data_IF_400339566357
#
_entry.id   IF_400339566357
#
_cell.length_a   1.000
_cell.length_b   1.000
_cell.length_c   1.000
_cell.angle_alpha   90.00
_cell.angle_beta   90.00
_cell.angle_gamma   90.00
#
_symmetry.space_group_name_H-M   'P 1'
#
loop_
_entity.id
_entity.type
_entity.pdbx_description
1 polymer ?
#
# COMPACT_ATOMS: atom_id res chain seq x y z
N UNK A 1 -7.94 1.58 -23.83
CA UNK A 1 -6.50 2.09 -23.34
C UNK A 1 -5.78 1.49 -22.48
N UNK A 2 -4.39 1.54 -22.82
CA UNK A 2 -3.36 0.63 -22.34
C UNK A 2 -3.92 1.15 -20.79
N UNK A 3 -3.49 0.11 -19.69
CA UNK A 3 -3.49 0.07 -18.04
C UNK A 3 -2.34 1.26 -17.70
N UNK A 4 -2.76 1.90 -16.68
CA UNK A 4 -1.25 2.61 -15.97
C UNK A 4 -1.23 1.85 -14.88
N UNK A 5 -0.01 1.27 -14.94
CA UNK A 5 0.15 0.43 -13.93
C UNK A 5 1.46 1.00 -12.90
N UNK A 6 1.77 1.95 -13.34
CA UNK A 6 2.83 3.25 -12.96
C UNK A 6 2.72 4.82 -12.91
N UNK A 7 2.99 5.12 -12.27
CA UNK A 7 2.45 7.12 -12.13
C UNK A 7 3.27 7.51 -11.29
N UNK A 8 3.84 8.82 -11.56
CA UNK A 8 4.27 9.53 -10.44
C UNK A 8 3.43 10.18 -9.71
N UNK A 9 3.73 10.82 -8.58
CA UNK A 9 3.03 11.57 -7.32
C UNK A 9 3.77 11.80 -6.16
N UNK A 10 4.09 13.56 -6.45
CA UNK A 10 5.31 14.38 -5.33
C UNK A 10 6.55 13.27 -5.13
N UNK A 11 7.21 13.65 -7.05
CA UNK A 11 8.53 13.19 -7.10
C UNK A 11 8.54 11.57 -6.68
N UNK A 12 8.07 10.63 -6.82
CA UNK A 12 7.95 9.37 -6.38
C UNK A 12 7.35 8.72 -7.57
N UNK A 13 7.67 7.31 -7.33
CA UNK A 13 6.73 6.16 -8.51
C UNK A 13 6.49 5.40 -8.04
N UNK A 14 4.95 5.39 -8.01
CA UNK A 14 3.98 4.71 -7.69
C UNK A 14 3.48 3.43 -8.51
N UNK A 15 3.49 2.31 -7.79
CA UNK A 15 2.88 0.76 -8.73
C UNK A 15 1.42 0.18 -8.72
N UNK A 16 0.81 0.46 -9.23
CA UNK A 16 -0.78 0.22 -9.70
C UNK A 16 -0.76 -1.60 -9.82
N UNK A 17 -1.08 -2.65 -9.47
CA UNK A 17 -1.39 -3.58 -9.68
C UNK A 17 -2.36 -4.53 -10.05
N UNK A 18 -3.89 -3.74 -9.13
CA UNK A 18 -4.46 -4.28 -9.27
C UNK A 18 -5.90 -3.45 -8.87
N UNK A 19 -7.23 -3.95 -9.44
CA UNK A 19 -8.40 -2.89 -8.52
C UNK A 19 -8.70 -3.70 -7.41
N UNK A 20 -8.33 -5.37 -7.42
CA UNK A 20 -9.17 -5.60 -6.50
C UNK A 20 -8.67 -5.88 -5.11
N UNK A 21 -9.55 -5.52 -3.98
CA UNK A 21 -9.15 -5.48 -2.74
C UNK A 21 -9.88 -6.12 -1.87
N UNK A 22 -9.61 -6.43 -0.15
CA UNK A 22 -10.35 -7.26 0.29
C UNK A 22 -10.66 -6.58 1.35
N UNK A 23 -10.82 -5.21 1.23
CA UNK A 23 -11.56 -4.01 1.95
C UNK A 23 -12.32 -3.38 1.14
N UNK A 24 -13.62 -2.92 1.24
CA UNK A 24 -14.03 -1.66 0.95
C UNK A 24 -14.76 -0.39 1.52
N UNK A 25 -13.37 0.05 1.49
CA UNK A 25 -13.50 1.21 2.89
C UNK A 25 -14.17 2.69 2.72
N UNK A 26 -14.63 2.88 3.53
CA UNK A 26 -15.90 4.34 3.13
C UNK A 26 -15.01 5.39 2.62
N UNK A 27 -13.65 5.91 3.04
CA UNK A 27 -13.06 6.64 2.52
C UNK A 27 -12.37 6.59 1.53
N UNK A 28 -12.69 4.96 0.58
CA UNK A 28 -11.37 5.22 -0.22
C UNK A 28 -11.79 6.00 -1.33
N UNK A 29 -10.78 6.46 -1.68
CA UNK A 29 -10.22 7.35 -2.96
C UNK A 29 -11.40 6.85 -4.16
N UNK A 30 -11.39 5.62 -4.75
CA UNK A 30 -11.97 4.93 -5.76
C UNK A 30 -13.25 5.07 -6.10
N UNK A 31 -13.79 5.24 -4.83
CA UNK A 31 -15.29 5.42 -4.79
C UNK A 31 -15.50 6.96 -5.04
N UNK A 32 -14.66 8.01 -4.98
CA UNK A 32 -15.03 9.56 -4.98
C UNK A 32 -14.34 9.65 -6.07
N UNK A 33 -13.15 9.37 -7.06
CA UNK A 33 -12.63 9.52 -7.74
C UNK A 33 -12.23 8.39 -8.68
N UNK A 34 -12.12 8.70 -10.14
CA UNK A 34 -12.09 7.62 -11.03
C UNK A 34 -10.18 8.30 -11.79
N UNK A 35 -10.01 9.65 -11.11
CA UNK A 35 -8.23 9.88 -11.24
C UNK A 35 -7.43 10.32 -10.16
N UNK A 36 -6.34 9.84 -9.92
CA UNK A 36 -5.54 10.33 -9.33
C UNK A 36 -4.30 11.26 -10.08
N UNK A 37 -4.30 12.54 -9.97
CA UNK A 37 -3.22 13.54 -10.48
C UNK A 37 -3.51 13.48 -11.38
N UNK A 38 -4.77 13.75 -12.15
CA UNK A 38 -5.10 13.41 -13.89
C UNK A 38 -4.87 12.20 -14.42
N UNK A 39 -4.99 10.80 -13.54
CA UNK A 39 -4.48 9.93 -14.36
C UNK A 39 -5.19 9.00 -13.81
N UNK A 40 -6.17 7.84 -14.99
CA UNK A 40 -7.15 6.81 -14.17
C UNK A 40 -6.31 5.56 -13.89
N UNK A 41 -6.66 5.91 -12.85
CA UNK A 41 -5.88 4.22 -11.54
C UNK A 41 -6.89 2.61 -12.36
N UNK A 42 -7.48 3.19 -12.51
CA UNK A 42 -8.18 1.60 -13.19
C UNK A 42 -8.04 1.36 -13.82
N UNK A 43 -8.14 -0.63 -13.61
CA UNK A 43 -7.52 -0.86 -14.62
C UNK A 43 -8.24 -1.88 -15.50
N UNK A 44 -8.31 -1.53 -16.90
CA UNK A 44 -9.46 -2.33 -17.92
C UNK A 44 -9.13 -3.65 -17.43
N UNK A 45 -7.66 -4.31 -17.54
CA UNK A 45 -7.49 -5.70 -17.30
C UNK A 45 -6.80 -6.05 -16.85
N UNK A 46 -6.32 -6.80 -15.58
CA UNK A 46 -5.72 -7.34 -14.64
C UNK A 46 -4.92 -8.23 -15.08
N UNK A 47 -4.76 -8.70 -16.17
CA UNK A 47 -3.52 -9.89 -16.66
C UNK A 47 -1.66 -8.73 -16.88
N UNK A 48 -2.18 -8.20 -16.35
CA UNK A 48 -0.60 -7.42 -16.71
C UNK A 48 0.50 -8.05 -15.94
N UNK A 49 1.54 -8.44 -16.62
CA UNK A 49 3.01 -9.32 -15.96
C UNK A 49 3.69 -8.19 -15.30
N UNK A 50 4.91 -9.08 -14.60
CA UNK A 50 6.16 -8.15 -14.36
C UNK A 50 6.38 -7.55 -15.13
N UNK A 51 6.60 -8.24 -16.26
CA UNK A 51 7.75 -7.27 -17.09
C UNK A 51 6.79 -5.61 -17.80
N UNK A 52 5.35 -6.07 -18.12
CA UNK A 52 4.13 -5.21 -18.20
C UNK A 52 4.64 -3.69 -17.20
N UNK A 53 4.96 -3.94 -15.78
CA UNK A 53 5.17 -3.21 -14.78
C UNK A 53 6.53 -2.62 -15.04
N UNK A 54 7.78 -3.56 -14.80
CA UNK A 54 8.97 -3.13 -14.92
C UNK A 54 8.87 -1.84 -16.67
N UNK A 55 8.69 -2.35 -17.25
CA UNK A 55 8.65 -1.89 -18.51
C UNK A 55 7.96 -0.15 -18.24
N UNK A 56 6.95 -0.14 -17.91
CA UNK A 56 6.39 1.23 -17.62
C UNK A 56 7.12 1.59 -16.27
N UNK A 57 7.60 1.43 -15.37
CA UNK A 57 8.59 1.43 -14.24
C UNK A 57 9.61 2.64 -14.73
N UNK A 58 10.69 1.74 -15.86
CA UNK A 58 11.75 2.49 -16.67
C UNK A 58 11.02 3.35 -17.39
N UNK A 59 10.17 3.61 -18.07
CA UNK A 59 9.42 4.81 -18.48
C UNK A 59 9.46 6.35 -17.51
N UNK A 60 8.86 5.64 -16.69
CA UNK A 60 8.52 6.92 -15.49
C UNK A 60 9.49 7.16 -14.63
N UNK A 61 10.51 6.43 -14.34
CA UNK A 61 11.33 6.65 -13.78
C UNK A 61 12.70 7.20 -14.85
N UNK A 62 12.85 7.48 -15.59
CA UNK A 62 12.80 8.56 -17.25
C UNK A 62 12.78 9.34 -17.05
N UNK A 63 10.81 9.21 -17.31
CA UNK A 63 10.45 11.07 -16.92
C UNK A 63 10.85 11.62 -16.00
N UNK A 64 10.82 10.81 -14.37
CA UNK A 64 11.36 11.61 -13.20
C UNK A 64 12.65 12.50 -13.24
N UNK A 65 13.69 11.39 -14.21
CA UNK A 65 15.34 11.95 -14.24
C UNK A 65 15.11 12.94 -14.82
N UNK A 66 14.27 13.17 -16.25
CA UNK A 66 14.54 13.75 -17.77
C UNK A 66 13.91 15.04 -17.66
N UNK A 67 12.45 15.29 -17.11
CA UNK A 67 11.28 16.07 -17.29
C UNK A 67 11.36 16.58 -15.99
N UNK A 68 11.33 15.77 -14.81
CA UNK A 68 11.25 16.16 -13.42
C UNK A 68 12.65 16.99 -12.70
N UNK A 69 13.75 16.72 -13.60
CA UNK A 69 15.12 16.86 -13.06
C UNK A 69 15.40 16.25 -11.23
N UNK A 70 14.72 14.87 -10.90
CA UNK A 70 14.54 14.45 -9.94
C UNK A 70 15.57 12.85 -9.58
N UNK A 71 16.17 12.90 -8.37
CA UNK A 71 16.52 11.06 -8.65
C UNK A 71 15.66 10.40 -8.33
N UNK A 72 15.48 8.53 -8.79
CA UNK A 72 14.45 7.98 -8.26
C UNK A 72 15.07 7.80 -6.85
N UNK A 73 14.00 7.54 -5.68
CA UNK A 73 14.67 7.68 -4.37
C UNK A 73 13.54 6.30 -3.82
N UNK A 74 12.32 6.29 -4.71
CA UNK A 74 11.78 5.38 -3.62
C UNK A 74 10.32 4.95 -4.64
N UNK A 75 10.41 3.57 -4.35
CA UNK A 75 9.34 2.74 -5.22
C UNK A 75 7.65 2.38 -4.36
N UNK A 76 6.32 2.81 -4.83
CA UNK A 76 5.86 2.55 -3.79
C UNK A 76 4.44 1.71 -3.89
N UNK A 77 4.30 0.83 -4.20
CA UNK A 77 3.27 -0.37 -4.46
C UNK A 77 2.18 -0.01 -3.62
N UNK A 78 1.37 0.89 -4.79
CA UNK A 78 -0.07 1.29 -4.15
C UNK A 78 -1.08 1.89 -5.39
N UNK A 79 -2.07 1.60 -5.19
CA UNK A 79 -3.12 2.32 -6.50
C UNK A 79 -4.34 1.88 -5.60
N UNK A 80 -5.19 1.67 -6.97
CA UNK A 80 -6.96 1.57 -6.40
C UNK A 80 -7.21 0.30 -5.46
N UNK A 81 -6.45 -1.17 -5.86
CA UNK A 81 -6.69 -2.04 -5.40
C UNK A 81 -5.75 -2.62 -4.07
N UNK A 82 -5.52 -4.24 -3.59
CA UNK A 82 -4.51 -4.24 -2.59
C UNK A 82 -3.31 -4.93 -3.17
N UNK A 83 -2.25 -3.92 -3.51
CA UNK A 83 -1.09 -4.96 -3.95
C UNK A 83 -0.73 -6.14 -3.59
N UNK A 84 -0.50 -6.57 -2.27
CA UNK A 84 -0.41 -7.90 -1.87
C UNK A 84 -1.09 -8.89 -2.22
N UNK A 85 -2.07 -8.83 -2.94
CA UNK A 85 -3.05 -9.56 -3.94
C UNK A 85 -2.15 -10.61 -4.81
N UNK A 86 -1.64 -9.63 -5.42
CA UNK A 86 -0.74 -9.50 -6.80
C UNK A 86 0.80 -10.43 -6.62
N UNK A 87 0.91 -10.80 -5.38
CA UNK A 87 2.17 -10.95 -4.76
C UNK A 87 3.12 -11.66 -5.44
N UNK A 88 2.96 -12.31 -6.82
CA UNK A 88 4.15 -12.80 -6.96
C UNK A 88 4.58 -11.55 -7.79
N UNK A 89 3.73 -10.62 -8.86
CA UNK A 89 3.95 -9.79 -9.64
C UNK A 89 5.01 -8.63 -8.68
N UNK A 90 4.38 -8.31 -7.63
CA UNK A 90 5.43 -7.28 -6.78
C UNK A 90 6.69 -7.89 -6.09
N UNK A 91 6.57 -9.06 -6.09
CA UNK A 91 7.99 -9.78 -5.61
C UNK A 91 8.91 -9.81 -6.80
N UNK A 92 8.83 -9.68 -8.17
CA UNK A 92 9.33 -9.81 -9.26
C UNK A 92 10.14 -8.56 -9.53
N UNK A 93 9.05 -7.70 -9.36
CA UNK A 93 9.44 -6.02 -9.62
C UNK A 93 9.90 -5.56 -8.68
N UNK A 94 9.83 -5.54 -7.22
CA UNK A 94 10.66 -5.31 -6.07
C UNK A 94 12.22 -5.92 -6.22
N UNK A 95 12.55 -7.11 -6.29
CA UNK A 95 13.95 -7.41 -6.86
C UNK A 95 14.54 -7.00 -8.08
N UNK A 96 13.51 -6.93 -9.30
CA UNK A 96 14.43 -6.01 -10.45
C UNK A 96 14.63 -5.09 -9.69
N UNK A 97 13.75 -3.31 -8.86
CA UNK A 97 14.06 -2.74 -8.47
C UNK A 97 14.93 -3.00 -7.31
N UNK A 98 15.55 -3.78 -6.64
CA UNK A 98 16.55 -3.51 -5.43
C UNK A 98 17.66 -4.34 -6.44
N UNK A 99 17.97 -5.29 -6.93
CA UNK A 99 18.86 -6.00 -8.29
C UNK A 99 19.22 -4.30 -9.05
N UNK A 100 18.91 -3.37 -9.71
CA UNK A 100 18.79 -2.54 -10.58
C UNK A 100 19.32 -1.25 -9.63
N UNK A 101 18.48 -1.26 -8.74
CA UNK A 101 18.76 0.24 -7.58
C UNK A 101 18.89 0.36 -6.30
N UNK A 102 19.89 -0.46 -5.53
CA UNK A 102 20.14 -0.75 -4.66
C UNK A 102 19.62 0.40 -3.59
N UNK A 103 20.17 1.30 -3.57
CA UNK A 103 19.75 2.34 -3.12
C UNK A 103 18.50 2.83 -2.93
N UNK A 104 17.62 2.49 -3.80
CA UNK A 104 16.17 3.15 -3.66
C UNK A 104 15.69 2.47 -2.57
N UNK A 105 14.69 2.94 -1.89
CA UNK A 105 13.67 2.16 -1.03
C UNK A 105 12.25 1.44 -1.78
N UNK A 106 11.89 0.69 -1.44
CA UNK A 106 10.62 -0.15 -1.64
C UNK A 106 9.82 -0.25 -0.85
N UNK A 107 8.80 0.68 -0.70
CA UNK A 107 7.69 0.25 0.35
C UNK A 107 6.25 -0.62 -0.36
N UNK A 108 5.28 -0.81 0.49
CA UNK A 108 4.27 -1.34 -0.10
C UNK A 108 3.02 -0.33 0.87
N UNK A 109 2.33 -0.50 0.48
CA UNK A 109 0.88 0.49 1.34
C UNK A 109 -0.18 -1.01 0.56
N UNK A 110 -0.58 -1.22 2.29
CA UNK A 110 -1.36 -2.48 2.49
C UNK A 110 -2.04 -2.56 3.33
N UNK A 111 -3.41 -3.43 3.69
CA UNK A 111 -4.40 -3.53 3.92
C UNK A 111 -3.98 -4.51 5.30
N UNK A 112 -2.79 -5.22 5.00
CA UNK A 112 -2.60 -6.37 6.29
C UNK A 112 -2.97 -7.66 6.00
N UNK A 113 -3.70 -7.88 4.86
CA UNK A 113 -4.36 -8.62 4.72
C UNK A 113 -3.58 -10.54 4.20
N UNK A 114 -2.47 -9.92 3.68
CA UNK A 114 -2.24 -11.00 2.77
C UNK A 114 -2.02 -12.94 3.44
N UNK A 115 -1.58 -12.40 4.86
CA UNK A 115 -1.12 -13.82 5.50
C UNK A 115 -2.52 -14.51 5.41
N UNK A 116 -4.08 -14.14 5.30
CA UNK A 116 -5.45 -14.39 5.31
C UNK A 116 -5.45 -15.20 3.83
N UNK A 117 -5.13 -14.54 3.32
CA UNK A 117 -5.50 -14.59 1.32
C UNK A 117 -4.60 -15.92 1.22
N UNK A 118 -3.48 -15.69 1.40
CA UNK A 118 -2.53 -16.84 1.19
C UNK A 118 -2.04 -18.16 1.96
N UNK A 119 -3.09 -18.36 3.34
CA UNK A 119 -3.24 -18.52 4.04
C UNK A 119 -2.01 -19.67 4.80
N UNK A 120 -1.10 -18.70 4.80
CA UNK A 120 0.90 -18.69 5.57
C UNK A 120 1.16 -16.87 5.77
N UNK A 121 2.38 -17.31 6.52
CA UNK A 121 2.87 -15.89 6.63
C UNK A 121 4.06 -15.92 5.38
N UNK A 122 3.39 -14.66 4.60
CA UNK A 122 4.43 -14.22 3.69
C UNK A 122 5.50 -13.52 3.76
N UNK A 123 5.57 -12.63 4.91
CA UNK A 123 6.23 -11.78 5.39
C UNK A 123 7.68 -12.25 5.18
N UNK A 124 7.85 -12.90 5.68
CA UNK A 124 9.56 -13.49 5.39
C UNK A 124 10.19 -13.57 3.88
N UNK A 125 9.26 -14.21 3.21
CA UNK A 125 9.54 -13.86 1.47
C UNK A 125 9.74 -11.94 1.32
N UNK A 126 9.30 -11.37 1.75
CA UNK A 126 9.89 -10.16 1.67
C UNK A 126 11.00 -9.33 2.29
N UNK A 127 11.95 -10.13 2.74
CA UNK A 127 13.19 -9.94 3.26
C UNK A 127 13.73 -9.77 2.46
N UNK A 128 14.66 -8.26 2.31
CA UNK A 128 15.55 -7.87 1.67
C UNK A 128 15.07 -7.78 0.45
N UNK A 129 13.90 -7.37 -0.40
CA UNK A 129 13.08 -6.80 -1.47
C UNK A 129 11.91 -5.70 -1.07
N UNK A 130 11.50 -5.89 0.36
CA UNK A 130 10.71 -4.86 0.95
C UNK A 130 11.29 -4.11 2.09
N UNK A 131 11.31 -2.43 2.09
CA UNK A 131 11.85 -1.57 3.05
C UNK A 131 11.14 -1.54 4.30
N UNK A 132 9.94 -1.07 3.95
CA UNK A 132 8.77 -0.27 4.21
C UNK A 132 7.45 -1.23 4.35
N UNK A 133 6.60 -1.58 5.33
CA UNK A 133 4.86 -1.57 5.35
C UNK A 133 4.26 -0.45 5.80
N UNK A 134 3.61 0.07 5.02
CA UNK A 134 2.41 1.20 5.19
C UNK A 134 1.54 0.08 5.20
N UNK A 135 0.79 -0.03 6.64
CA UNK A 135 -0.38 -0.46 7.02
C UNK A 135 -1.38 0.20 7.70
N UNK A 136 -2.87 0.06 6.72
CA UNK A 136 -3.68 0.62 7.04
C UNK A 136 -4.24 -0.13 8.52
N UNK A 137 -3.94 0.32 9.78
CA UNK A 137 -4.56 -0.42 10.98
C UNK A 137 -6.55 0.18 10.96
N UNK A 138 -6.37 1.48 10.81
CA UNK A 138 -7.99 2.67 10.55
C UNK A 138 -8.66 2.25 11.65
N UNK A 139 -8.30 1.83 12.54
CA UNK A 139 -9.12 1.23 13.95
C UNK A 139 -8.60 1.20 15.34
N UNK A 140 -9.23 1.44 16.68
CA UNK A 140 -8.40 1.52 17.38
C UNK A 140 -9.06 0.14 18.23
N UNK A 141 -10.88 -0.26 17.71
CA UNK A 141 -11.48 -1.59 17.90
C UNK A 141 -12.01 -2.26 16.94
N UNK A 142 -12.13 -3.69 16.97
CA UNK A 142 -12.55 -4.20 15.49
C UNK A 142 -14.03 -3.63 15.13
N UNK A 143 -14.87 -3.00 15.75
CA UNK A 143 -16.36 -2.59 15.28
C UNK A 143 -15.84 -1.37 14.75
N UNK A 144 -14.30 -0.13 14.90
CA UNK A 144 -14.05 0.78 14.53
C UNK A 144 -13.56 0.55 12.62
N UNK A 145 -13.10 -0.44 13.17
CA UNK A 145 -12.31 -1.12 11.87
C UNK A 145 -13.47 -1.92 11.10
N UNK A 146 -14.16 -2.36 11.14
CA UNK A 146 -15.07 -3.12 10.25
C UNK A 146 -15.65 -1.45 9.67
N UNK A 147 -16.08 -0.74 10.44
CA UNK A 147 -17.57 0.02 10.31
C UNK A 147 -16.12 0.93 9.28
N UNK A 148 -15.34 1.40 9.12
CA UNK A 148 -14.31 2.18 8.56
C UNK A 148 -14.01 1.32 7.34
N UNK A 149 -12.99 0.45 7.46
CA UNK A 149 -12.75 -0.85 6.55
C UNK A 149 -13.35 -1.50 5.62
N UNK A 150 -15.07 -1.55 6.04
CA UNK A 150 -15.85 -2.56 5.59
C UNK A 150 -14.85 -4.03 4.80
N UNK A 151 -14.28 -4.92 5.66
CA UNK A 151 -13.97 -6.06 5.50
C UNK A 151 -14.21 -6.93 4.73
N UNK A 152 -14.28 -7.98 3.60
CA UNK A 152 -14.82 -9.35 3.26
C UNK A 152 -15.21 -10.48 4.27
N UNK A 153 -14.46 -10.30 5.34
CA UNK A 153 -14.39 -11.39 6.29
C UNK A 153 -13.78 -10.58 7.78
N UNK A 154 -14.47 -11.74 8.63
CA UNK A 154 -14.73 -11.50 10.14
C UNK A 154 -13.57 -11.27 10.82
N UNK A 155 -12.34 -11.72 10.59
CA UNK A 155 -11.29 -12.00 11.25
C UNK A 155 -10.24 -10.60 11.03
N UNK A 156 -10.48 -10.07 10.20
CA UNK A 156 -9.87 -8.86 9.09
C UNK A 156 -8.76 -7.81 10.29
N UNK A 157 -10.16 -7.35 11.58
CA UNK A 157 -8.88 -6.78 12.16
C UNK A 157 -7.67 -6.93 12.91
N UNK A 158 -7.60 -8.43 13.30
CA UNK A 158 -7.10 -9.59 14.24
C UNK A 158 -5.86 -9.93 12.80
N UNK A 159 -6.58 -9.88 11.68
CA UNK A 159 -5.31 -10.29 10.71
C UNK A 159 -4.61 -9.49 10.53
N UNK A 160 -5.18 -8.19 10.50
CA UNK A 160 -4.28 -6.86 10.17
C UNK A 160 -2.85 -6.67 10.87
N UNK A 161 -3.79 -7.13 12.38
CA UNK A 161 -2.85 -7.00 13.41
C UNK A 161 -1.85 -8.19 13.85
N UNK A 162 -2.21 -9.18 13.13
CA UNK A 162 -1.08 -10.07 12.81
C UNK A 162 -0.22 -9.88 12.31
N UNK A 163 -0.78 -9.44 11.14
CA UNK A 163 0.43 -9.20 9.53
C UNK A 163 1.65 -7.83 10.48
N UNK A 164 0.91 -7.04 11.12
CA UNK A 164 2.01 -5.98 11.74
C UNK A 164 2.83 -6.63 12.50
N UNK A 165 2.40 -7.59 13.15
CA UNK A 165 3.68 -8.36 14.26
C UNK A 165 4.64 -9.06 13.17
N UNK A 166 4.53 -9.76 12.42
CA UNK A 166 4.93 -9.85 11.25
C UNK A 166 6.08 -9.44 10.91
N UNK A 167 5.63 -8.21 10.09
CA UNK A 167 6.42 -7.46 9.71
C UNK A 167 7.62 -7.13 10.98
N UNK A 168 7.46 -6.73 12.20
CA UNK A 168 7.92 -6.18 13.31
C UNK A 168 9.27 -7.50 13.55
N UNK A 169 8.79 -8.69 13.53
CA UNK A 169 9.18 -9.66 13.84
C UNK A 169 10.55 -10.12 12.79
N UNK A 170 10.44 -9.98 11.51
CA UNK A 170 11.37 -9.87 10.44
C UNK A 170 12.06 -9.08 10.66
N UNK A 171 12.23 -7.91 11.28
CA UNK A 171 12.62 -6.98 11.35
C UNK A 171 12.41 -6.11 9.82
N UNK A 172 11.33 -5.81 9.37
CA UNK A 172 11.08 -5.06 8.69
C UNK A 172 10.44 -3.84 9.21
N UNK A 173 10.88 -2.74 8.36
CA UNK A 173 10.17 -1.49 9.35
C UNK A 173 8.27 -1.29 8.73
N UNK A 174 7.92 -1.44 9.53
CA UNK A 174 6.39 -1.40 10.36
C UNK A 174 5.64 -0.23 10.13
N UNK A 175 4.73 0.83 9.70
CA UNK A 175 4.22 2.05 9.95
C UNK A 175 2.96 1.61 9.40
N UNK A 176 2.01 1.37 10.53
CA UNK A 176 0.75 1.14 11.18
C UNK A 176 0.17 2.94 11.30
N UNK A 177 -0.83 3.18 9.93
CA UNK A 177 -1.58 4.11 9.60
C UNK A 177 -3.20 4.08 9.81
N UNK A 178 -3.75 5.34 10.29
CA UNK A 178 -4.79 5.54 10.10
C UNK A 178 -5.30 6.83 9.86
N UNK A 179 -6.35 6.94 9.14
CA UNK A 179 -7.15 7.89 8.77
C UNK A 179 -8.02 8.59 9.28
N UNK A 180 -7.58 9.82 10.10
CA UNK A 180 -8.63 10.71 10.51
C UNK A 180 -9.75 11.81 10.14
N UNK A 181 -10.17 12.13 10.82
CA UNK A 181 -10.90 13.37 10.17
C UNK A 181 -12.04 13.30 8.86
N UNK A 182 -11.65 11.59 8.65
CA UNK A 182 -12.98 11.47 7.24
C UNK A 182 -14.83 11.66 8.11
N UNK A 183 -15.37 12.71 6.90
CA UNK A 183 -16.23 13.09 7.49
C UNK A 183 -16.32 13.87 9.16
N UNK A 184 -15.73 14.66 10.03
CA UNK A 184 -15.90 14.66 10.84
C UNK A 184 -15.77 13.75 12.23
N UNK A 185 -15.33 12.62 11.51
CA UNK A 185 -14.90 11.46 12.42
C UNK A 185 -13.74 11.04 13.57
N UNK A 186 -13.53 11.06 14.23
CA UNK A 186 -12.40 11.64 15.19
C UNK A 186 -12.14 10.01 15.81
N UNK A 187 -11.10 9.35 15.59
CA UNK A 187 -10.67 8.29 16.46
C UNK A 187 -10.28 8.43 17.83
N UNK A 188 -9.72 7.04 18.13
CA UNK A 188 -9.18 7.55 19.71
C UNK A 188 -7.17 7.15 19.39
N UNK A 189 -7.29 8.29 18.92
CA UNK A 189 -5.37 7.86 18.12
C UNK A 189 -4.84 7.42 19.09
N UNK A 190 -4.88 7.87 20.60
CA UNK A 190 -3.50 7.95 21.58
C UNK A 190 -3.78 5.84 21.65
N UNK A 191 -4.76 5.30 21.49
CA UNK A 191 -5.36 3.76 21.61
C UNK A 191 -4.43 3.46 20.55
N UNK A 192 -4.75 3.68 19.06
CA UNK A 192 -4.08 3.33 17.84
C UNK A 192 -2.60 3.11 17.80
N UNK A 193 -2.61 4.30 18.71
CA UNK A 193 -0.97 4.70 18.85
C UNK A 193 0.14 3.49 20.05
N UNK A 194 -0.29 3.12 20.74
CA UNK A 194 -0.31 2.07 22.02
C UNK A 194 -0.61 0.40 21.29
N UNK A 195 -1.55 0.56 20.40
CA UNK A 195 -1.65 -0.70 19.39
C UNK A 195 -0.32 -1.06 18.57
N UNK A 196 -0.59 0.26 17.68
CA UNK A 196 0.87 0.24 16.88
C UNK A 196 2.30 -0.16 17.50
N UNK A 197 2.03 0.57 18.83
CA UNK A 197 3.80 0.58 19.28
C UNK A 197 3.47 -1.13 20.09
N UNK A 198 2.64 -1.41 20.35
CA UNK A 198 2.76 -2.70 21.07
C UNK A 198 3.00 -4.10 20.24
N UNK A 199 2.76 -3.59 18.67
CA UNK A 199 2.84 -4.78 17.73
C UNK A 199 4.36 -4.16 17.05
N UNK A 200 4.93 -3.36 17.80
CA UNK A 200 6.72 -2.96 16.92
C UNK A 200 6.49 -2.03 16.00
N UNK A 201 5.56 -1.62 15.33
CA UNK A 201 5.27 -1.13 14.33
C UNK A 201 5.35 0.76 15.12
N UNK A 202 5.85 1.91 14.00
CA UNK A 202 5.42 3.30 14.45
C UNK A 202 4.18 3.46 13.66
N UNK A 203 3.63 4.63 14.08
CA UNK A 203 2.38 4.78 14.00
C UNK A 203 2.01 6.27 13.23
N UNK A 204 1.51 6.31 12.39
CA UNK A 204 0.97 7.63 11.81
C UNK A 204 -0.05 8.18 11.60
N UNK A 205 -1.01 9.17 12.04
CA UNK A 205 -1.80 9.52 11.46
C UNK A 205 -2.03 10.12 10.12
N UNK A 206 -2.99 9.59 9.12
CA UNK A 206 -3.20 10.55 7.43
C UNK A 206 -4.52 11.21 8.07
N UNK A 207 -4.61 12.42 7.91
CA UNK A 207 -5.53 13.19 7.41
C UNK A 207 -6.14 13.05 7.00
N UNK A 208 -7.46 13.23 6.38
CA UNK A 208 -8.81 13.11 5.29
C UNK A 208 -8.85 14.13 4.58
N UNK A 209 -8.19 14.10 3.50
CA UNK A 209 -8.53 15.70 2.33
C UNK A 209 -9.55 15.43 1.59
N UNK A 210 -10.90 15.99 2.00
CA UNK A 210 -12.11 15.58 0.48
C UNK A 210 -11.78 15.37 -0.69
N UNK A 211 -10.71 16.15 -1.28
CA UNK A 211 -10.63 16.35 -2.65
C UNK A 211 -9.36 15.58 -3.08
N UNK A 212 -8.79 14.97 -1.96
CA UNK A 212 -7.65 13.96 -2.46
C UNK A 212 -6.69 14.53 -2.99
N UNK A 213 -5.84 13.56 -3.37
CA UNK A 213 -4.52 14.66 -4.31
C UNK A 213 -4.71 14.51 -5.96
#
# INVERSE_FOLDING_TARGET
MSNILVYLLDGKIYINLTNRCTNDCIFCLRKDKDDVVGQTLGLDDEHSTADDVIKQFELKRNELLTTHNLPFTEAIFCGYGEPMLKFDILKQVAKYIKDKYPEAKVRVNTNGHANYVYKKNVVPECKGLIDEFSVSLNGSTKEEYDELSQPKFAEAYDEVKKFIKACSDEEILVVASVVEGYKGRHLNLSKCEEIANGLGAKFRVREWIKNGY
#
